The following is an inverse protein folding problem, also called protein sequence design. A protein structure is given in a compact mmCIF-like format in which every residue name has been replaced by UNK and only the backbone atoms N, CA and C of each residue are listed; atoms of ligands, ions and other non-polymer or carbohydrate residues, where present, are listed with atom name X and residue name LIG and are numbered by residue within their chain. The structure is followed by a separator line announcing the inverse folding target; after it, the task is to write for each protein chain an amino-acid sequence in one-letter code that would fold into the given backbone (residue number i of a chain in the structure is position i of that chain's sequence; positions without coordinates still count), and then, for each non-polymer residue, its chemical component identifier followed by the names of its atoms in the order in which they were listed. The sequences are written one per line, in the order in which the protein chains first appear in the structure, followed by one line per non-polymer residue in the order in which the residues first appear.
data_IF_694091101633
#
_entry.id   IF_694091101633
#
_cell.length_a   1.000
_cell.length_b   1.000
_cell.length_c   1.000
_cell.angle_alpha   90.00
_cell.angle_beta   90.00
_cell.angle_gamma   90.00
#
_symmetry.space_group_name_H-M   'P 1'
#
loop_
_entity.id
_entity.type
_entity.pdbx_description
1 polymer ?
#
# COMPACT_ATOMS: atom_id res chain seq x y z
N UNK A 1 25.89 22.57 12.06
CA UNK A 1 25.35 23.83 10.97
C UNK A 1 25.16 23.64 10.00
N UNK A 2 26.31 22.26 9.40
CA UNK A 2 25.76 22.33 7.82
C UNK A 2 24.89 21.40 6.91
N UNK A 3 23.74 20.63 8.26
CA UNK A 3 22.37 19.90 7.08
C UNK A 3 21.34 20.93 7.60
N UNK A 4 21.40 21.84 8.17
CA UNK A 4 20.24 23.08 7.93
C UNK A 4 20.21 23.90 6.58
N UNK A 5 21.30 23.88 5.77
CA UNK A 5 21.82 24.43 4.71
C UNK A 5 21.28 23.30 3.50
N UNK A 6 21.54 21.70 4.02
CA UNK A 6 21.62 20.92 2.86
C UNK A 6 21.00 20.61 1.94
N UNK A 7 21.31 20.11 1.02
CA UNK A 7 20.19 19.86 -0.63
C UNK A 7 20.75 18.60 -0.93
N UNK A 8 19.40 17.68 -1.09
CA UNK A 8 19.22 16.29 -1.37
C UNK A 8 20.20 15.98 -2.30
N UNK A 9 20.28 17.53 -3.80
CA UNK A 9 21.90 17.10 -4.87
C UNK A 9 22.89 17.12 -4.53
N UNK A 10 22.96 17.64 -3.26
CA UNK A 10 24.33 17.18 -2.63
C UNK A 10 24.91 15.99 -2.52
N UNK A 11 25.42 15.13 -2.64
CA UNK A 11 25.68 13.66 -2.48
C UNK A 11 26.64 13.08 -1.66
N UNK A 12 27.55 14.74 -1.57
CA UNK A 12 29.08 14.55 -0.35
C UNK A 12 28.50 14.08 0.96
N UNK A 13 26.74 14.38 1.40
CA UNK A 13 26.47 13.68 2.98
C UNK A 13 26.34 12.22 3.16
N UNK A 14 26.19 11.15 1.91
CA UNK A 14 26.87 10.03 2.08
C UNK A 14 27.87 9.86 2.71
N UNK A 15 29.26 10.71 2.17
CA UNK A 15 30.33 10.61 2.99
C UNK A 15 30.44 10.78 4.17
N UNK A 16 29.90 11.59 4.45
CA UNK A 16 29.94 12.08 6.12
C UNK A 16 28.89 11.15 7.20
N UNK A 17 27.81 10.82 6.07
CA UNK A 17 27.09 10.03 7.40
C UNK A 17 26.85 7.67 7.28
N UNK A 18 27.49 7.77 6.45
CA UNK A 18 27.55 6.14 6.00
C UNK A 18 28.52 5.74 7.41
N UNK A 19 29.60 6.40 7.51
CA UNK A 19 30.12 5.69 8.65
C UNK A 19 29.65 5.80 10.29
N UNK A 20 28.26 6.83 10.34
CA UNK A 20 27.59 6.96 11.54
C UNK A 20 26.53 5.86 11.36
N UNK A 21 26.21 5.05 10.30
CA UNK A 21 25.46 4.07 10.80
C UNK A 21 25.30 2.86 11.18
N UNK A 22 26.81 2.37 11.40
CA UNK A 22 27.26 1.36 12.11
C UNK A 22 27.31 1.90 13.63
N UNK A 23 27.86 3.27 13.87
CA UNK A 23 27.76 3.49 15.04
C UNK A 23 26.66 4.29 16.09
N UNK A 24 25.63 4.70 15.48
CA UNK A 24 24.29 4.78 15.94
C UNK A 24 23.77 3.54 15.57
N UNK A 25 22.57 3.28 17.37
CA UNK A 25 21.55 2.40 16.95
C UNK A 25 20.61 2.70 15.61
N UNK A 26 19.52 1.34 15.35
CA UNK A 26 18.63 1.73 14.57
C UNK A 26 18.06 2.83 15.03
N UNK A 27 17.19 3.09 16.02
CA UNK A 27 16.54 3.99 16.94
C UNK A 27 16.93 5.05 16.65
N UNK A 28 18.06 5.35 17.14
CA UNK A 28 18.69 6.94 16.94
C UNK A 28 18.86 7.36 15.30
N UNK A 29 19.49 6.75 14.66
CA UNK A 29 19.78 6.82 12.82
C UNK A 29 18.31 7.58 12.56
N UNK A 30 17.05 6.23 12.57
CA UNK A 30 15.90 6.77 12.44
C UNK A 30 14.98 7.99 12.92
N UNK A 31 15.42 8.28 14.30
CA UNK A 31 14.95 9.57 14.78
C UNK A 31 15.79 10.83 13.98
N UNK A 32 17.23 10.80 13.62
CA UNK A 32 17.90 11.46 13.31
C UNK A 32 17.63 11.69 11.73
N UNK A 33 17.64 10.24 10.77
CA UNK A 33 17.28 10.67 9.45
C UNK A 33 15.64 11.45 9.02
N UNK A 34 14.54 11.24 10.48
CA UNK A 34 13.18 11.56 10.30
C UNK A 34 13.50 13.17 10.34
N UNK A 35 14.04 13.58 11.47
CA UNK A 35 13.74 14.86 12.05
C UNK A 35 15.12 15.78 10.72
N UNK A 36 15.85 15.38 10.35
CA UNK A 36 16.91 16.17 9.53
C UNK A 36 17.53 15.52 7.87
N UNK A 37 16.81 14.38 7.47
CA UNK A 37 16.97 14.07 5.90
C UNK A 37 15.66 14.19 5.52
N UNK A 38 14.61 13.45 5.88
CA UNK A 38 13.40 13.21 5.54
C UNK A 38 12.54 14.51 5.06
N UNK A 39 12.58 15.35 5.92
CA UNK A 39 11.94 16.62 5.35
C UNK A 39 12.08 17.41 4.45
N UNK A 40 13.27 17.24 3.98
CA UNK A 40 14.06 17.76 2.62
C UNK A 40 13.75 17.30 1.48
N UNK A 41 13.76 15.90 1.55
CA UNK A 41 13.20 14.87 0.53
C UNK A 41 12.02 15.01 0.47
N UNK A 42 10.77 15.01 1.29
CA UNK A 42 9.59 15.44 1.00
C UNK A 42 9.32 16.98 0.42
N UNK A 43 10.28 17.77 1.04
CA UNK A 43 10.12 18.90 0.22
C UNK A 43 10.67 19.10 -1.12
N UNK A 44 11.61 18.55 -1.61
CA UNK A 44 12.36 18.51 -2.80
C UNK A 44 11.03 17.18 -3.69
N UNK A 45 10.24 16.75 -3.63
CA UNK A 45 9.34 16.12 -4.09
C UNK A 45 8.07 16.85 -3.94
N UNK A 46 8.01 17.85 -3.15
CA UNK A 46 6.69 18.46 -2.85
C UNK A 46 7.17 19.62 -4.16
N UNK A 47 8.53 20.59 -4.46
CA UNK A 47 8.29 21.81 -4.71
C UNK A 47 9.48 21.60 -6.04
N UNK A 48 9.47 20.32 -6.12
CA UNK A 48 11.07 20.22 -7.57
C UNK A 48 10.39 19.17 -8.85
N UNK A 49 9.67 18.16 -7.74
CA UNK A 49 9.55 17.18 -8.39
C UNK A 49 7.82 17.18 -8.89
N UNK A 50 7.73 17.03 -10.43
CA UNK A 50 6.41 17.46 -11.09
C UNK A 50 5.75 16.10 -12.08
N UNK A 51 5.17 15.44 -11.99
CA UNK A 51 4.69 14.54 -12.82
C UNK A 51 4.08 15.08 -14.07
N UNK A 52 4.72 14.68 -15.18
CA UNK A 52 4.09 15.03 -16.41
C UNK A 52 4.62 14.32 -17.86
N UNK A 53 3.40 13.26 -17.58
CA UNK A 53 3.35 12.29 -19.01
C UNK A 53 4.08 12.78 -20.02
N UNK A 54 4.34 14.29 -20.71
CA UNK A 54 4.91 14.13 -21.82
C UNK A 54 6.80 14.67 -21.54
N UNK A 55 6.63 15.43 -20.16
CA UNK A 55 7.88 15.91 -20.13
C UNK A 55 8.57 15.63 -18.81
N UNK A 56 8.70 14.17 -18.48
CA UNK A 56 8.84 13.69 -17.21
C UNK A 56 10.41 14.27 -16.79
N UNK A 57 10.83 14.87 -15.83
CA UNK A 57 11.92 15.36 -14.86
C UNK A 57 12.31 14.67 -13.64
N UNK A 58 13.16 13.39 -13.80
CA UNK A 58 13.69 12.43 -13.40
C UNK A 58 14.49 13.02 -11.98
N UNK A 59 15.10 14.16 -11.80
CA UNK A 59 16.38 14.43 -11.29
C UNK A 59 15.82 14.82 -9.53
N UNK A 60 14.77 15.50 -9.62
CA UNK A 60 14.73 15.63 -8.16
C UNK A 60 13.74 14.26 -7.27
N UNK A 61 13.66 13.13 -8.38
CA UNK A 61 13.57 11.98 -7.98
C UNK A 61 14.44 11.27 -7.97
N UNK A 62 15.42 11.11 -8.38
CA UNK A 62 16.88 10.45 -8.54
C UNK A 62 17.27 10.55 -7.27
N UNK A 63 17.72 11.91 -6.87
CA UNK A 63 18.49 12.66 -5.59
C UNK A 63 17.36 12.00 -4.26
N UNK A 64 16.35 11.60 -4.49
CA UNK A 64 15.38 10.68 -3.17
C UNK A 64 15.77 9.50 -3.61
N UNK A 65 15.94 8.51 -4.85
CA UNK A 65 16.29 7.62 -4.61
C UNK A 65 17.39 7.09 -4.46
N UNK A 66 18.59 7.87 -4.43
CA UNK A 66 19.75 7.62 -3.88
C UNK A 66 19.81 7.52 -2.41
N UNK A 67 18.42 7.73 -1.65
CA UNK A 67 18.51 7.03 -0.11
C UNK A 67 17.80 5.68 -0.19
N UNK A 68 17.66 5.57 -1.27
CA UNK A 68 17.53 3.70 -1.02
C UNK A 68 18.75 3.11 -0.58
N UNK A 69 18.34 2.28 0.72
CA UNK A 69 19.42 1.35 1.12
C UNK A 69 20.12 2.37 2.54
N UNK A 70 20.03 3.83 2.21
CA UNK A 70 20.22 4.37 3.50
C UNK A 70 19.80 4.67 4.47
N UNK A 71 18.31 4.52 4.30
CA UNK A 71 17.50 5.41 4.87
C UNK A 71 17.21 3.80 5.57
N UNK A 72 16.49 4.42 6.56
CA UNK A 72 15.40 2.85 7.20
C UNK A 72 14.08 2.53 6.48
N UNK A 73 13.81 1.45 5.92
CA UNK A 73 12.82 1.24 4.95
C UNK A 73 11.46 1.62 5.22
N UNK A 74 10.77 1.52 6.08
CA UNK A 74 9.62 2.00 6.85
C UNK A 74 9.89 3.16 6.70
N UNK A 75 10.36 4.81 6.80
CA UNK A 75 10.67 5.72 6.46
C UNK A 75 10.75 5.89 4.99
N UNK A 76 11.80 5.74 3.88
CA UNK A 76 11.87 5.44 2.34
C UNK A 76 10.52 5.47 1.78
N UNK A 77 9.63 4.12 2.67
CA UNK A 77 8.58 3.56 1.62
C UNK A 77 7.49 4.57 2.02
N UNK A 78 7.91 4.67 3.16
CA UNK A 78 6.61 5.96 3.31
C UNK A 78 6.87 7.53 2.65
N UNK A 79 7.77 7.53 2.63
CA UNK A 79 8.03 9.05 1.87
C UNK A 79 7.43 8.91 0.37
N UNK A 80 7.82 7.38 -0.18
CA UNK A 80 7.23 7.12 -2.13
C UNK A 80 5.62 7.07 -1.61
N UNK A 81 5.31 6.53 -0.94
CA UNK A 81 3.85 6.87 -0.95
C UNK A 81 3.09 7.91 -0.42
N UNK A 82 3.47 8.47 0.01
CA UNK A 82 3.05 10.07 0.61
C UNK A 82 3.19 10.83 -0.66
N UNK A 83 4.39 10.92 -1.57
CA UNK A 83 4.87 12.31 -1.70
C UNK A 83 5.30 11.79 -3.58
N UNK A 84 5.26 10.71 -3.99
CA UNK A 84 5.28 10.11 -5.10
C UNK A 84 3.99 9.69 -5.95
N UNK A 85 3.65 8.41 -5.16
CA UNK A 85 2.27 7.94 -5.22
C UNK A 85 1.29 8.73 -5.43
N UNK A 86 1.09 9.41 -4.31
CA UNK A 86 -0.14 10.43 -4.46
C UNK A 86 -0.51 11.36 -5.65
N UNK A 87 1.10 11.18 -6.61
CA UNK A 87 0.64 12.54 -7.44
C UNK A 87 0.89 11.73 -8.51
N UNK A 88 1.47 10.50 -8.45
CA UNK A 88 1.48 9.71 -9.96
C UNK A 88 0.21 8.76 -10.15
N UNK A 89 -0.24 8.35 -9.32
CA UNK A 89 -1.62 7.97 -9.33
C UNK A 89 -2.83 8.65 -9.62
N UNK A 90 -2.61 10.17 -9.16
CA UNK A 90 -4.21 10.95 -9.55
C UNK A 90 -3.79 11.39 -11.11
N UNK A 91 -2.53 11.63 -11.62
CA UNK A 91 -2.32 11.71 -12.91
C UNK A 91 -2.91 10.54 -13.66
N UNK A 92 -2.66 9.46 -13.50
CA UNK A 92 -3.08 8.35 -14.19
C UNK A 92 -4.67 8.19 -14.27
N UNK A 93 -5.35 8.75 -12.77
CA UNK A 93 -6.65 8.94 -13.18
C UNK A 93 -7.31 9.78 -13.91
N UNK A 94 -6.45 11.12 -13.77
CA UNK A 94 -6.88 12.08 -14.48
C UNK A 94 -7.12 11.87 -16.24
N UNK A 95 -5.91 10.93 -16.44
CA UNK A 95 -5.41 10.80 -17.68
C UNK A 95 -6.71 9.75 -18.51
N UNK A 96 -6.94 8.84 -17.23
CA UNK A 96 -7.89 7.23 -17.28
C UNK A 96 -9.53 7.80 -17.54
N UNK A 97 -9.70 9.07 -16.66
CA UNK A 97 -10.78 10.01 -16.55
C UNK A 97 -11.30 10.77 -18.06
N UNK A 98 -10.67 10.93 -18.64
CA UNK A 98 -10.18 11.48 -20.27
C UNK A 98 -10.63 10.95 -21.30
N UNK A 99 -11.48 9.33 -20.95
CA UNK A 99 -11.64 8.39 -21.79
C UNK A 99 -11.16 8.32 -23.02
N UNK A 100 -9.49 8.02 -23.16
CA UNK A 100 -8.66 8.01 -24.43
C UNK A 100 -8.46 6.59 -24.83
N UNK A 101 -9.57 5.83 -25.58
CA UNK A 101 -9.66 4.44 -25.98
C UNK A 101 -8.16 4.38 -27.41
N UNK A 102 -7.32 6.22 -27.65
CA UNK A 102 -7.00 5.70 -28.66
C UNK A 102 -5.07 6.15 -28.05
N UNK A 103 -5.32 6.56 -26.31
CA UNK A 103 -3.98 7.07 -25.45
C UNK A 103 -3.68 5.27 -24.73
N UNK A 104 -4.70 4.37 -24.64
CA UNK A 104 -4.16 2.94 -23.96
C UNK A 104 -2.93 2.35 -23.98
N UNK A 105 -2.66 2.55 -25.19
CA UNK A 105 -0.77 2.02 -25.54
C UNK A 105 0.30 3.23 -24.44
N UNK A 106 0.23 4.80 -24.80
CA UNK A 106 0.81 5.68 -24.08
C UNK A 106 0.76 5.34 -22.75
N UNK A 107 -0.62 5.29 -22.05
CA UNK A 107 -0.23 4.59 -20.68
C UNK A 107 0.44 3.87 -20.12
N UNK A 108 0.40 2.47 -20.70
CA UNK A 108 0.80 1.50 -20.62
C UNK A 108 2.45 1.56 -20.69
N UNK A 109 3.01 2.02 -22.04
CA UNK A 109 4.29 2.63 -21.64
C UNK A 109 4.72 3.40 -21.12
N UNK A 110 3.97 4.67 -20.16
CA UNK A 110 4.32 5.24 -19.28
C UNK A 110 4.84 4.34 -17.83
N UNK A 111 3.00 3.12 -17.61
CA UNK A 111 3.42 2.74 -16.80
C UNK A 111 4.67 1.91 -16.54
N UNK A 112 4.77 1.28 -17.69
CA UNK A 112 5.99 0.45 -17.22
C UNK A 112 7.55 1.06 -17.40
N UNK A 113 7.60 2.25 -18.05
CA UNK A 113 8.85 2.86 -17.70
C UNK A 113 9.06 2.92 -16.42
N UNK A 114 8.05 3.91 -15.30
CA UNK A 114 7.89 3.66 -14.27
C UNK A 114 8.02 2.29 -13.12
N UNK A 115 7.48 1.52 -13.44
CA UNK A 115 7.76 0.19 -13.21
C UNK A 115 9.23 -0.46 -13.62
N UNK A 116 9.46 -0.34 -14.76
CA UNK A 116 10.77 -0.48 -15.29
C UNK A 116 11.91 0.09 -13.78
N UNK A 117 11.92 1.67 -13.68
CA UNK A 117 12.54 2.29 -12.64
C UNK A 117 12.69 1.96 -11.26
N UNK A 118 11.43 1.56 -11.24
CA UNK A 118 11.55 0.95 -9.60
C UNK A 118 11.88 -0.35 -9.47
N UNK A 119 12.18 -1.32 -10.47
CA UNK A 119 12.00 -2.69 -10.10
C UNK A 119 13.89 -2.74 -10.44
N UNK A 120 14.62 -1.67 -10.97
CA UNK A 120 16.21 -1.27 -10.80
C UNK A 120 16.69 -0.81 -9.39
N UNK A 121 15.86 -0.45 -8.47
CA UNK A 121 16.23 -0.09 -7.46
C UNK A 121 15.49 -1.06 -6.66
N UNK A 122 15.45 -2.49 -6.94
CA UNK A 122 14.59 -3.81 -6.02
C UNK A 122 13.31 -3.58 -5.24
N UNK A 123 12.71 -2.12 -5.75
CA UNK A 123 11.53 -1.69 -4.91
C UNK A 123 9.95 -2.35 -5.13
N UNK A 124 10.35 -2.89 -6.17
CA UNK A 124 8.91 -3.74 -6.08
C UNK A 124 8.57 -5.34 -5.03
N UNK A 125 10.21 -5.66 -4.72
CA UNK A 125 9.98 -6.65 -3.02
C UNK A 125 8.91 -5.87 -2.52
N UNK A 126 8.88 -4.26 -1.91
CA UNK A 126 8.30 -4.11 -0.94
C UNK A 126 6.96 -4.35 -1.07
N UNK A 127 6.26 -4.53 -0.66
CA UNK A 127 4.87 -4.84 -0.60
C UNK A 127 3.65 -3.99 -1.10
N UNK A 128 4.11 -3.32 -0.17
CA UNK A 128 3.63 -1.72 0.00
C UNK A 128 3.67 -0.82 -1.44
N UNK A 129 4.72 -1.21 -1.88
CA UNK A 129 5.30 -0.48 -3.31
C UNK A 129 4.40 -1.48 -4.09
N UNK A 130 4.53 -2.35 -4.36
CA UNK A 130 4.01 -3.50 -5.01
C UNK A 130 2.90 -2.76 -4.98
N UNK A 131 1.47 -3.04 -4.30
CA UNK A 131 0.43 -2.74 -4.02
C UNK A 131 0.17 -0.94 -4.55
N UNK A 132 0.30 -0.11 -4.76
CA UNK A 132 0.57 0.65 -5.86
C UNK A 132 0.55 0.71 -6.96
N UNK A 133 1.68 -0.08 -7.60
CA UNK A 133 1.61 -0.30 -8.96
C UNK A 133 0.17 -1.47 -9.19
N UNK A 134 -0.12 -2.34 -8.30
CA UNK A 134 -1.29 -3.15 -8.50
C UNK A 134 -2.67 -1.54 -8.64
N UNK A 135 -2.59 -1.54 -7.84
CA UNK A 135 -3.88 -0.11 -8.08
C UNK A 135 -3.61 0.69 -9.14
N UNK A 136 -2.55 0.83 -9.34
CA UNK A 136 -2.30 1.45 -10.94
C UNK A 136 -2.88 1.26 -11.94
N UNK A 137 -2.84 -0.89 -12.60
CA UNK A 137 -3.55 -1.29 -13.11
C UNK A 137 -4.84 -1.34 -13.37
N UNK A 138 -5.42 -1.29 -11.93
CA UNK A 138 -6.63 -1.58 -11.88
C UNK A 138 -7.33 -0.17 -12.57
N UNK A 139 -6.99 1.10 -12.23
CA UNK A 139 -7.33 2.04 -12.70
C UNK A 139 -7.42 2.18 -13.89
N UNK A 140 -6.10 1.44 -14.84
CA UNK A 140 -6.20 1.35 -16.36
C UNK A 140 -7.23 0.53 -16.40
N UNK A 141 -7.70 -0.86 -16.15
CA UNK A 141 -8.29 -1.44 -16.43
C UNK A 141 -9.72 -1.07 -16.49
N UNK A 142 -9.84 0.14 -15.38
CA UNK A 142 -11.69 0.54 -15.12
C UNK A 142 -11.88 1.39 -16.53
N UNK A 143 -10.90 1.89 -17.41
CA UNK A 143 -11.24 2.41 -18.43
C UNK A 143 -12.36 1.42 -19.59
N UNK A 144 -11.65 0.40 -19.63
CA UNK A 144 -12.08 -0.54 -20.67
C UNK A 144 -13.56 -1.49 -19.94
N UNK A 145 -14.23 -0.62 -18.81
CA UNK A 145 -15.48 -1.95 -18.31
C UNK A 145 -16.12 -0.27 -17.75
N UNK A 146 -15.88 0.15 -17.49
CA UNK A 146 -17.06 1.37 -17.19
C UNK A 146 -16.94 1.21 -15.63
N UNK A 147 -16.52 0.81 -15.05
CA UNK A 147 -16.76 0.80 -13.33
C UNK A 147 -16.29 1.75 -12.40
N UNK A 148 -16.74 2.34 -11.49
CA UNK A 148 -16.35 3.31 -10.15
C UNK A 148 -14.82 2.76 -9.74
N UNK A 149 -14.26 3.57 -9.73
CA UNK A 149 -12.36 3.74 -9.04
C UNK A 149 -12.89 3.26 -7.72
N UNK A 150 -12.32 2.07 -7.08
CA UNK A 150 -12.48 1.72 -5.80
C UNK A 150 -10.74 1.86 -5.30
N UNK A 151 -10.05 3.34 -4.94
CA UNK A 151 -8.56 2.50 -4.64
C UNK A 151 -8.32 4.27 -4.46
N UNK A 152 -8.57 5.38 -5.09
CA UNK A 152 -7.58 6.24 -4.90
C UNK A 152 -7.69 6.97 -3.55
N UNK A 153 -9.05 6.63 -2.65
CA UNK A 153 -9.34 7.56 -1.59
C UNK A 153 -8.68 6.87 -0.54
N UNK A 154 -7.61 5.56 -0.53
CA UNK A 154 -6.37 5.09 0.61
C UNK A 154 -5.47 5.14 0.58
N UNK A 155 -4.74 6.26 -0.15
CA UNK A 155 -3.30 7.04 -0.19
C UNK A 155 -3.51 8.06 1.23
N UNK A 156 -2.30 7.62 1.86
CA UNK A 156 -1.75 8.46 2.85
C UNK A 156 -1.63 9.99 2.51
N UNK A 157 -2.30 10.63 3.06
CA UNK A 157 -2.29 12.50 2.51
C UNK A 157 -0.93 13.29 3.01
N UNK A 158 0.20 12.61 3.91
CA UNK A 158 0.77 12.83 4.30
C UNK A 158 1.94 11.60 4.64
N UNK A 159 3.30 12.28 4.26
CA UNK A 159 4.18 11.30 5.26
C UNK A 159 3.96 10.93 6.45
N UNK A 160 3.94 11.99 7.42
CA UNK A 160 3.40 11.22 9.31
C UNK A 160 2.20 9.78 8.89
N UNK A 161 1.36 10.33 8.46
CA UNK A 161 0.38 9.10 8.16
C UNK A 161 0.93 7.81 7.43
N UNK A 162 1.44 8.01 6.30
CA UNK A 162 2.10 7.03 5.44
C UNK A 162 3.47 5.93 6.84
N UNK A 163 4.09 6.82 7.51
CA UNK A 163 5.17 6.33 8.37
C UNK A 163 4.34 5.29 9.44
N UNK A 164 3.13 5.95 9.86
CA UNK A 164 2.08 5.42 10.90
C UNK A 164 1.39 3.81 10.13
N UNK A 165 1.13 3.78 9.43
CA UNK A 165 0.57 2.81 8.13
C UNK A 165 1.85 1.86 8.18
N UNK A 166 2.97 2.15 8.08
CA UNK A 166 4.49 1.13 8.02
C UNK A 166 4.68 0.31 9.71
N UNK A 167 3.94 0.95 10.60
CA UNK A 167 3.93 -0.14 11.76
C UNK A 167 3.87 -1.59 11.70
N UNK A 168 4.52 -2.11 11.40
CA UNK A 168 3.90 -3.68 11.60
C UNK A 168 3.24 -3.76 13.23
N UNK A 169 1.80 -4.19 12.48
CA UNK A 169 0.86 -4.44 13.87
C UNK A 169 2.10 -5.38 15.33
N UNK A 170 2.42 -4.52 16.27
CA UNK A 170 2.21 -5.05 17.40
C UNK A 170 0.66 -5.20 17.64
N UNK A 171 0.88 -6.48 17.82
CA UNK A 171 -1.11 -7.09 17.98
C UNK A 171 -1.64 -6.18 19.27
N UNK A 172 -2.85 -5.60 18.53
CA UNK A 172 -3.56 -4.86 19.71
C UNK A 172 -4.57 -6.19 20.49
N UNK A 173 -4.39 -5.67 21.80
CA UNK A 173 -4.95 -6.71 22.95
C UNK A 173 -6.53 -5.32 22.96
N UNK A 174 -7.51 -6.76 22.34
CA UNK A 174 -8.95 -5.61 22.08
C UNK A 174 -9.38 -6.12 23.76
N UNK A 175 -10.34 -4.82 23.66
CA UNK A 175 -11.30 -4.48 23.19
C UNK A 175 -11.84 -2.69 23.58
N UNK A 176 -11.23 -1.26 22.95
CA UNK A 176 -12.31 -1.05 23.20
C UNK A 176 -13.02 -0.14 21.95
N UNK A 177 -14.44 0.40 21.43
CA UNK A 177 -15.22 0.87 20.71
C UNK A 177 -14.22 2.17 20.15
N UNK A 178 -13.84 2.21 19.33
CA UNK A 178 -13.87 3.46 18.57
C UNK A 178 -14.42 3.21 16.82
N UNK A 179 -15.22 4.33 16.16
CA UNK A 179 -15.84 4.05 15.18
C UNK A 179 -14.68 4.89 14.01
N UNK A 180 -13.62 3.94 13.37
CA UNK A 180 -14.05 4.18 11.65
C UNK A 180 -12.66 3.31 11.22
N UNK A 181 -13.03 2.27 10.44
CA UNK A 181 -12.39 2.41 9.43
C UNK A 181 -11.47 1.65 9.43
N UNK A 182 -11.56 0.08 9.81
CA UNK A 182 -10.80 -0.87 8.95
C UNK A 182 -11.68 -2.18 9.19
N UNK A 183 -12.41 -1.97 8.72
CA UNK A 183 -13.49 -3.39 8.51
C UNK A 183 -12.72 -4.50 7.77
N UNK A 184 -12.29 -5.38 8.95
CA UNK A 184 -11.92 -6.63 9.03
C UNK A 184 -13.11 -7.76 7.88
N UNK A 185 -12.37 -8.34 7.02
CA UNK A 185 -13.62 -9.71 6.14
C UNK A 185 -14.25 -10.11 7.25
N UNK A 186 -13.94 -10.71 8.72
CA UNK A 186 -14.53 -10.96 9.89
C UNK A 186 -15.87 -10.44 9.84
N UNK A 187 -15.81 -9.03 10.13
CA UNK A 187 -16.57 -8.09 10.35
C UNK A 187 -17.40 -8.14 9.44
N UNK A 188 -17.33 -7.60 8.23
CA UNK A 188 -18.34 -8.18 6.67
C UNK A 188 -19.12 -8.86 6.74
N UNK A 189 -17.97 -10.07 6.97
CA UNK A 189 -19.32 -11.54 7.11
C UNK A 189 -20.62 -11.40 8.27
N UNK A 190 -20.06 -11.25 9.65
CA UNK A 190 -20.77 -11.16 10.35
C UNK A 190 -21.74 -10.43 10.10
N UNK A 191 -21.64 -8.82 9.54
CA UNK A 191 -22.95 -7.95 9.27
C UNK A 191 -23.94 -7.90 8.31
N UNK A 192 -23.04 -9.13 6.97
CA UNK A 192 -23.64 -9.61 6.07
C UNK A 192 -24.07 -11.03 6.72
N UNK A 193 -24.21 -11.81 7.31
CA UNK A 193 -24.35 -12.68 8.16
C UNK A 193 -26.35 -12.26 8.57
N UNK A 194 -25.28 -10.90 9.29
CA UNK A 194 -26.62 -10.57 10.43
C UNK A 194 -27.54 -9.90 9.43
N UNK A 195 -27.61 -9.86 8.10
CA UNK A 195 -28.44 -8.66 7.62
C UNK A 195 -29.64 -9.70 6.33
N UNK A 196 -28.75 -10.99 6.28
CA UNK A 196 -29.69 -11.89 5.56
C UNK A 196 -30.43 -13.19 6.89
N UNK A 197 -30.21 -12.56 8.22
CA UNK A 197 -30.59 -13.55 9.03
C UNK A 197 -30.28 -15.08 9.50
N UNK A 198 -28.43 -15.16 8.95
CA UNK A 198 -27.56 -16.08 8.58
C UNK A 198 -26.91 -16.54 10.38
N UNK A 199 -27.28 -17.40 10.94
CA UNK A 199 -26.06 -17.56 12.14
C UNK A 199 -24.43 -17.84 11.53
N UNK A 200 -23.88 -16.54 12.36
CA UNK A 200 -22.21 -16.92 11.92
C UNK A 200 -21.65 -16.94 13.41
N UNK A 201 -21.18 -17.73 13.99
CA UNK A 201 -20.37 -18.84 15.08
C UNK A 201 -19.11 -19.01 14.97
N UNK A 202 -17.91 -18.58 15.57
CA UNK A 202 -16.73 -19.50 15.84
C UNK A 202 -16.87 -21.01 16.15
N UNK A 203 -16.48 -22.09 15.36
CA UNK A 203 -16.78 -23.66 15.55
C UNK A 203 -15.52 -23.99 16.47
N UNK A 204 -16.02 -24.19 18.21
CA UNK A 204 -15.29 -24.68 19.10
C UNK A 204 -13.68 -25.58 19.20
N UNK A 205 -14.17 -26.77 17.83
CA UNK A 205 -13.18 -27.43 18.10
C UNK A 205 -13.08 -27.75 16.25
N UNK A 206 -13.07 -27.02 15.41
CA UNK A 206 -12.03 -27.32 14.17
C UNK A 206 -11.22 -26.19 13.61
N UNK A 207 -10.37 -26.08 13.39
CA UNK A 207 -8.77 -25.74 13.04
C UNK A 207 -8.53 -26.32 11.55
N UNK A 208 -8.36 -25.72 10.60
CA UNK A 208 -8.22 -26.55 9.80
C UNK A 208 -6.85 -25.57 8.97
N UNK A 209 -5.06 -26.11 9.10
CA UNK A 209 -4.14 -25.52 8.87
C UNK A 209 -3.89 -24.45 10.05
N UNK A 210 -4.16 -24.52 10.88
CA UNK A 210 -4.06 -23.33 11.94
C UNK A 210 -4.92 -22.13 11.70
N UNK A 211 -6.09 -22.50 10.97
CA UNK A 211 -7.48 -21.26 10.33
C UNK A 211 -8.13 -21.56 11.56
N UNK A 212 -9.03 -20.44 12.12
CA UNK A 212 -10.38 -20.98 12.96
C UNK A 212 -11.30 -21.00 11.66
N UNK A 213 -11.84 -21.95 11.96
CA UNK A 213 -13.65 -22.64 11.49
C UNK A 213 -14.64 -21.43 11.75
N UNK A 214 -15.35 -21.10 10.92
CA UNK A 214 -16.78 -20.35 11.08
C UNK A 214 -17.61 -20.86 10.64
N UNK A 215 -18.73 -21.09 11.29
CA UNK A 215 -20.16 -21.91 10.86
C UNK A 215 -20.93 -20.55 10.42
N UNK A 216 -21.23 -20.39 9.18
CA UNK A 216 -22.24 -19.30 8.43
C UNK A 216 -23.37 -20.61 7.69
N UNK A 217 -24.50 -20.49 8.79
CA UNK A 217 -25.71 -21.22 8.64
C UNK A 217 -25.24 -22.72 8.15
N UNK A 218 -25.58 -23.34 7.64
CA UNK A 218 -25.17 -24.41 7.34
C UNK A 218 -23.96 -24.86 6.99
N UNK A 219 -23.16 -24.30 6.31
CA UNK A 219 -21.59 -24.18 5.75
C UNK A 219 -20.45 -23.90 7.05
N UNK A 220 -19.30 -24.90 6.61
CA UNK A 220 -18.03 -24.03 7.51
C UNK A 220 -17.35 -23.14 6.48
N UNK A 221 -16.32 -22.21 6.84
CA UNK A 221 -16.08 -21.29 6.42
C UNK A 221 -14.62 -20.71 6.72
N UNK A 222 -13.54 -20.58 6.02
CA UNK A 222 -12.69 -20.20 6.64
C UNK A 222 -12.14 -18.50 6.10
N UNK A 223 -11.82 -17.80 6.72
CA UNK A 223 -11.43 -16.41 6.41
C UNK A 223 -9.87 -16.23 6.55
N UNK A 224 -9.27 -16.14 5.68
CA UNK A 224 -7.98 -15.83 5.46
C UNK A 224 -7.27 -14.32 4.85
N UNK A 225 -7.25 -13.53 5.54
CA UNK A 225 -7.06 -12.24 5.14
C UNK A 225 -8.09 -11.56 4.67
N UNK A 226 -8.59 -11.56 3.36
CA UNK A 226 -9.66 -11.27 2.48
C UNK A 226 -10.16 -12.20 1.65
N UNK A 227 -10.11 -13.58 1.55
CA UNK A 227 -10.42 -14.47 1.05
C UNK A 227 -11.29 -15.89 1.68
N UNK A 228 -12.63 -15.61 1.21
CA UNK A 228 -13.22 -16.51 2.19
C UNK A 228 -13.53 -18.04 1.38
N UNK A 229 -13.15 -19.06 1.77
CA UNK A 229 -13.56 -20.51 1.59
C UNK A 229 -14.47 -21.14 2.36
N UNK A 230 -14.77 -21.61 1.21
CA UNK A 230 -16.05 -23.01 2.13
C UNK A 230 -15.69 -24.29 1.92
N UNK A 231 -16.46 -25.15 2.59
CA UNK A 231 -16.19 -26.80 2.99
C UNK A 231 -16.66 -27.25 1.48
N UNK A 232 -16.13 -27.51 0.49
CA UNK A 232 -16.72 -27.82 -0.75
C UNK A 232 -17.23 -29.70 -0.29
N UNK A 233 -16.21 -29.98 0.31
CA UNK A 233 -15.93 -31.65 0.77
C UNK A 233 -15.22 -31.96 2.18
N UNK A 234 -15.72 -33.04 3.02
CA UNK A 234 -15.17 -32.73 4.15
C UNK A 234 -13.22 -32.57 4.30
N UNK A 235 -13.19 -31.47 4.81
CA UNK A 235 -11.51 -30.98 5.36
C UNK A 235 -11.21 -30.25 4.15
N UNK A 236 -11.82 -30.19 2.64
CA UNK A 236 -11.61 -29.36 1.46
C UNK A 236 -12.26 -28.03 1.66
N UNK A 237 -11.78 -26.51 1.65
CA UNK A 237 -12.00 -25.05 1.41
C UNK A 237 -11.59 -24.66 -0.32
N UNK A 238 -12.74 -24.52 -1.08
CA UNK A 238 -12.42 -23.95 -2.19
C UNK A 238 -12.72 -21.99 -1.67
N UNK A 239 -12.32 -21.68 -2.54
CA UNK A 239 -12.11 -19.81 -2.76
C UNK A 239 -14.01 -19.62 -3.50
N UNK A 240 -14.59 -18.98 -2.35
CA UNK A 240 -16.13 -18.18 -2.81
C UNK A 240 -16.29 -16.78 -2.23
N UNK A 241 -16.95 -16.00 -3.11
CA UNK A 241 -17.45 -15.01 -2.96
C UNK A 241 -18.61 -14.64 -2.18
N UNK A 242 -18.59 -13.59 -1.09
CA UNK A 242 -19.45 -13.22 -0.41
C UNK A 242 -21.04 -13.65 -0.45
N UNK A 243 -21.19 -13.59 -1.85
CA UNK A 243 -22.79 -13.30 -3.06
C UNK A 243 -22.65 -14.84 -3.17
N UNK A 244 -21.98 -15.23 -3.08
CA UNK A 244 -22.40 -16.85 -3.69
C UNK A 244 -22.34 -17.70 -2.35
N UNK A 245 -21.76 -17.15 -1.24
CA UNK A 245 -21.89 -17.97 -0.14
C UNK A 245 -23.45 -18.17 0.88
N UNK A 246 -24.34 -16.52 0.30
CA UNK A 246 -25.37 -16.63 0.74
C UNK A 246 -26.24 -17.23 -0.04
N UNK A 247 -26.10 -17.90 -1.28
CA UNK A 247 -26.94 -18.15 -2.16
C UNK A 247 -26.28 -19.78 -1.31
N UNK A 248 -25.45 -20.50 -0.88
CA UNK A 248 -25.57 -21.96 -0.69
C UNK A 248 -25.73 -21.77 0.80
N UNK A 249 -26.13 -20.66 1.72
CA UNK A 249 -26.51 -20.67 3.55
C UNK A 249 -27.85 -21.34 3.34
#
# INVERSE_FOLDING_TARGET
RTLIKWHPNDSSVFAVLLPWREVWTPEDFALFTHKHIVKKLVRVLNREFHINPKAQDLEPLEWVLAWHRVLPDRQFVALLEAEFFTKWLKVLAEWVAQNPLNVAAEMLTWYSGWKALFDEFDLLQEERICMQFHGALQLMQCVQQAATLPGLKLLPPTYEDALLRGKKRAAPVHPKHDLHGTVNMRDVVEEFAMQHNIEFAPTKHKSVDGRQVYAFGRQHIVIDHSLLFVESTKGQFDPIDIDELVKKA
#
